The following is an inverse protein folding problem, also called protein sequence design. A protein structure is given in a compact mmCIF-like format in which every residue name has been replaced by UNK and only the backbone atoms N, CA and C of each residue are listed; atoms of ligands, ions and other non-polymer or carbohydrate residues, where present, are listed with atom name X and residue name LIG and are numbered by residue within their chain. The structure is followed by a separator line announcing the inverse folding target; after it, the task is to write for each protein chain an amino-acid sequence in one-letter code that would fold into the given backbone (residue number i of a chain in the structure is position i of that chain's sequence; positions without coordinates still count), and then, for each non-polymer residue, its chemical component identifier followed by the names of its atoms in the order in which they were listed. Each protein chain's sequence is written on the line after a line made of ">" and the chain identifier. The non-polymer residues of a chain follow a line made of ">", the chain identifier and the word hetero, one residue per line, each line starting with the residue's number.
data_IF_677960010288
#
_entry.id   IF_677960010288
#
_cell.length_a   1.000
_cell.length_b   1.000
_cell.length_c   1.000
_cell.angle_alpha   90.00
_cell.angle_beta   90.00
_cell.angle_gamma   90.00
#
_symmetry.space_group_name_H-M   'P 1'
#
loop_
_entity.id
_entity.type
_entity.pdbx_description
1 polymer ?
#
# COMPACT_ATOMS: atom_id res chain seq x y z
N UNK A 1 18.36 -21.46 -0.37
CA UNK A 1 17.99 -22.77 -1.11
C UNK A 1 16.15 -22.65 -0.26
N UNK A 2 15.39 -22.88 -1.13
CA UNK A 2 13.98 -23.19 -1.08
C UNK A 2 13.25 -21.94 -0.19
N UNK A 3 12.69 -21.07 -0.94
CA UNK A 3 11.83 -21.06 -2.06
C UNK A 3 10.48 -21.02 -1.73
N UNK A 4 9.94 -20.11 -0.37
CA UNK A 4 8.38 -20.20 -0.23
C UNK A 4 7.55 -19.22 -0.92
N UNK A 5 7.95 -19.23 -2.18
CA UNK A 5 7.04 -18.84 -3.14
C UNK A 5 5.33 -18.96 -2.51
N UNK A 6 4.47 -18.43 -2.17
CA UNK A 6 3.36 -18.52 -2.45
C UNK A 6 2.53 -18.08 -3.19
N UNK A 7 2.15 -19.50 -4.13
CA UNK A 7 1.67 -19.49 -5.07
C UNK A 7 0.09 -19.01 -5.60
N UNK A 8 -0.16 -17.67 -6.32
CA UNK A 8 -2.12 -17.44 -6.23
C UNK A 8 -2.49 -18.55 -7.10
N UNK A 9 -3.22 -18.86 -6.69
CA UNK A 9 -4.38 -20.33 -7.03
C UNK A 9 -5.86 -19.73 -7.04
N UNK A 10 -6.30 -19.87 -7.99
CA UNK A 10 -8.04 -19.48 -8.56
C UNK A 10 -8.66 -20.95 -8.71
N UNK A 11 -9.80 -20.71 -7.17
CA UNK A 11 -10.91 -21.69 -7.88
C UNK A 11 -11.18 -21.63 -9.26
N UNK A 12 -11.52 -22.92 -9.89
CA UNK A 12 -11.74 -23.19 -10.61
C UNK A 12 -13.51 -24.10 -10.47
N UNK A 13 -13.57 -24.56 -9.18
CA UNK A 13 -14.70 -25.15 -8.92
C UNK A 13 -15.34 -25.00 -7.49
N UNK A 14 -16.17 -25.30 -7.29
CA UNK A 14 -16.76 -24.85 -5.34
C UNK A 14 -16.38 -25.68 -4.86
N UNK A 15 -15.95 -25.94 -3.35
CA UNK A 15 -15.27 -26.39 -2.90
C UNK A 15 -16.10 -26.28 -1.61
N UNK A 16 -16.70 -27.34 -0.69
CA UNK A 16 -17.31 -27.53 1.44
C UNK A 16 -16.06 -28.22 1.88
N UNK A 17 -15.75 -27.27 2.25
CA UNK A 17 -14.80 -27.71 3.47
C UNK A 17 -15.29 -29.33 4.15
N UNK A 18 -14.97 -30.67 4.24
CA UNK A 18 -15.66 -31.46 4.68
C UNK A 18 -15.38 -32.25 5.90
N UNK A 19 -13.99 -31.21 6.50
CA UNK A 19 -13.09 -31.51 7.42
C UNK A 19 -12.79 -29.67 8.26
N UNK A 20 -12.32 -30.02 9.79
CA UNK A 20 -12.19 -28.45 10.10
C UNK A 20 -10.52 -28.24 9.55
N UNK A 21 -9.99 -29.17 9.16
CA UNK A 21 -8.33 -28.50 8.22
C UNK A 21 -8.32 -28.06 6.75
N UNK A 22 -9.37 -28.42 6.13
CA UNK A 22 -9.84 -27.58 4.80
C UNK A 22 -10.88 -26.33 5.03
N UNK A 23 -10.09 -25.76 3.57
CA UNK A 23 -10.70 -24.82 3.13
C UNK A 23 -11.84 -24.69 2.11
N UNK A 24 -12.65 -23.65 2.75
CA UNK A 24 -14.11 -23.58 1.88
C UNK A 24 -14.15 -22.19 0.73
N UNK A 25 -14.45 -22.73 -0.30
CA UNK A 25 -14.12 -21.58 -1.52
C UNK A 25 -15.46 -22.13 -2.78
N UNK A 26 -15.22 -20.34 -3.11
CA UNK A 26 -16.45 -20.57 -4.40
C UNK A 26 -15.76 -20.40 -5.61
N UNK A 27 -16.10 -20.56 -6.70
CA UNK A 27 -15.51 -20.94 -8.33
C UNK A 27 -14.98 -19.50 -8.01
N UNK A 28 -13.71 -19.52 -8.85
CA UNK A 28 -13.24 -17.74 -8.98
C UNK A 28 -12.78 -17.04 -8.06
N UNK A 29 -12.61 -18.05 -6.78
CA UNK A 29 -12.08 -17.11 -5.31
C UNK A 29 -10.40 -16.93 -5.23
N UNK A 30 -9.69 -16.50 -5.16
CA UNK A 30 -8.44 -16.32 -5.53
C UNK A 30 -7.42 -17.02 -3.76
N UNK A 31 -7.17 -17.41 -3.71
CA UNK A 31 -6.00 -17.92 -2.39
C UNK A 31 -4.72 -18.22 -3.12
N UNK A 32 -3.92 -18.05 -1.73
CA UNK A 32 -2.78 -18.39 -1.68
C UNK A 32 -2.29 -19.51 -1.05
N UNK A 33 -0.83 -20.03 -1.93
CA UNK A 33 -0.97 -21.27 -1.70
C UNK A 33 0.15 -21.73 -0.81
N UNK A 34 0.68 -22.13 0.68
CA UNK A 34 2.15 -21.95 0.90
C UNK A 34 2.55 -22.91 1.00
N UNK A 35 1.97 -24.04 0.68
CA UNK A 35 3.10 -25.59 0.70
C UNK A 35 1.88 -26.16 -0.97
N UNK A 36 2.32 -26.52 -1.52
CA UNK A 36 2.59 -27.79 -2.69
C UNK A 36 3.00 -28.96 -2.32
N UNK A 37 3.50 -29.31 -1.79
CA UNK A 37 4.77 -30.66 -1.08
C UNK A 37 3.59 -31.93 -1.86
N UNK A 38 2.40 -31.64 -1.30
CA UNK A 38 1.35 -32.86 -1.87
C UNK A 38 0.54 -32.71 -2.96
N UNK A 39 0.60 -33.65 -4.07
CA UNK A 39 -0.43 -33.27 -5.47
C UNK A 39 -1.59 -33.51 -5.20
N UNK A 40 -2.28 -33.42 -4.15
CA UNK A 40 -3.50 -33.89 -3.97
C UNK A 40 -3.95 -32.64 -3.36
N UNK A 41 -3.72 -32.44 -2.26
CA UNK A 41 -3.84 -31.45 -1.19
C UNK A 41 -2.36 -30.10 -1.27
N UNK A 42 -2.95 -29.08 -1.06
CA UNK A 42 -2.33 -28.10 -0.88
C UNK A 42 -2.32 -27.64 0.41
N UNK A 43 -1.84 -26.53 1.12
CA UNK A 43 -1.82 -25.59 2.17
C UNK A 43 -1.83 -24.36 2.05
N UNK A 44 -2.83 -23.65 2.08
CA UNK A 44 -3.24 -22.41 1.79
C UNK A 44 -4.43 -21.41 2.62
N UNK A 45 -4.21 -20.32 2.27
CA UNK A 45 -4.95 -19.15 2.88
C UNK A 45 -5.83 -18.22 1.99
N UNK A 46 -7.75 -18.70 2.67
CA UNK A 46 -8.44 -17.78 1.79
C UNK A 46 -8.43 -16.00 2.95
N UNK A 47 -8.14 -15.15 2.64
CA UNK A 47 -8.62 -14.52 3.63
C UNK A 47 -7.56 -14.71 4.99
N UNK A 48 -8.31 -14.97 5.95
CA UNK A 48 -7.71 -15.23 7.39
C UNK A 48 -8.00 -16.05 7.94
N UNK A 49 -8.37 -17.19 6.78
CA UNK A 49 -8.82 -18.67 7.33
C UNK A 49 -7.90 -19.81 6.39
N UNK A 50 -7.04 -20.51 6.97
CA UNK A 50 -5.97 -21.14 6.25
C UNK A 50 -6.66 -23.00 6.37
N UNK A 51 -6.11 -23.68 5.57
CA UNK A 51 -6.49 -25.02 5.32
C UNK A 51 -6.39 -25.78 3.87
N UNK A 52 -6.77 -26.84 4.20
CA UNK A 52 -6.18 -27.09 2.68
C UNK A 52 -7.86 -27.42 1.48
N UNK A 53 -6.29 -27.03 0.32
CA UNK A 53 -7.48 -26.56 -0.78
C UNK A 53 -6.73 -27.83 -1.89
N UNK A 54 -7.87 -28.69 -1.79
CA UNK A 54 -8.33 -29.86 -3.31
C UNK A 54 -7.44 -29.16 -4.48
N UNK A 55 -5.96 -29.70 -4.90
CA UNK A 55 -5.41 -29.10 -5.86
C UNK A 55 -5.81 -29.47 -7.56
N UNK A 56 -6.98 -30.37 -7.27
CA UNK A 56 -7.87 -30.35 -8.74
C UNK A 56 -9.30 -29.33 -8.99
N UNK A 57 -9.35 -28.61 -7.92
CA UNK A 57 -10.37 -28.06 -7.29
C UNK A 57 -9.97 -26.06 -8.03
N UNK A 58 -8.40 -26.16 -7.97
CA UNK A 58 -7.87 -25.13 -8.08
C UNK A 58 -6.59 -24.67 -9.43
N UNK A 59 -7.08 -23.53 -9.90
CA UNK A 59 -5.92 -23.36 -11.16
C UNK A 59 -4.44 -22.52 -10.66
N UNK A 60 -3.30 -22.53 -11.21
CA UNK A 60 -2.42 -21.81 -10.83
C UNK A 60 -2.35 -20.67 -11.65
N UNK A 61 -2.35 -19.40 -10.82
CA UNK A 61 -2.39 -18.54 -11.53
C UNK A 61 -0.88 -17.53 -11.49
N UNK A 62 -0.02 -18.62 -12.21
CA UNK A 62 1.10 -17.90 -12.84
C UNK A 62 0.78 -16.80 -13.85
N UNK A 63 1.47 -15.28 -12.70
CA UNK A 63 1.89 -13.92 -14.33
C UNK A 63 2.93 -14.59 -14.89
N UNK A 64 2.51 -14.94 -15.92
CA UNK A 64 3.49 -14.95 -17.43
C UNK A 64 3.55 -13.07 -17.55
N UNK A 65 4.72 -12.91 -17.55
CA UNK A 65 5.29 -11.75 -17.63
C UNK A 65 4.52 -11.10 -19.20
N UNK A 66 4.12 -9.64 -18.74
CA UNK A 66 4.16 -9.34 -20.21
C UNK A 66 5.39 -9.21 -21.07
N UNK A 67 5.74 -9.78 -22.37
CA UNK A 67 6.07 -9.46 -23.45
C UNK A 67 5.72 -8.06 -23.99
N UNK A 68 6.54 -7.12 -23.66
CA UNK A 68 7.06 -5.64 -23.75
C UNK A 68 5.99 -5.70 -25.40
N UNK A 69 5.00 -4.75 -25.78
CA UNK A 69 4.73 -3.82 -27.30
C UNK A 69 5.95 -3.66 -27.30
N UNK A 70 6.63 -3.66 -28.55
CA UNK A 70 7.62 -3.09 -28.99
C UNK A 70 6.58 -1.74 -30.00
N UNK A 71 6.89 -0.72 -29.33
CA UNK A 71 6.14 0.80 -29.84
C UNK A 71 7.27 1.43 -30.95
N UNK A 72 7.04 1.09 -32.31
CA UNK A 72 7.84 1.27 -33.35
C UNK A 72 8.01 3.14 -33.10
N UNK A 73 9.78 3.23 -32.60
CA UNK A 73 10.04 4.85 -32.55
C UNK A 73 10.10 5.53 -34.35
N UNK A 74 8.86 6.54 -34.21
CA UNK A 74 8.97 7.23 -35.24
C UNK A 74 9.46 8.70 -34.90
N UNK A 75 10.73 8.70 -35.14
CA UNK A 75 11.54 10.14 -36.08
C UNK A 75 11.49 11.60 -35.33
N UNK A 76 12.78 12.14 -35.18
CA UNK A 76 12.97 13.42 -34.34
C UNK A 76 12.57 14.83 -35.29
N UNK A 77 12.21 15.65 -34.55
CA UNK A 77 12.85 17.18 -35.19
C UNK A 77 11.86 18.48 -34.71
N UNK A 78 12.44 19.84 -34.34
CA UNK A 78 11.79 20.66 -34.03
C UNK A 78 11.96 21.55 -32.79
N UNK A 79 12.95 22.32 -32.25
CA UNK A 79 13.12 23.39 -32.00
C UNK A 79 12.59 24.59 -32.69
N UNK A 80 11.70 25.63 -32.18
CA UNK A 80 12.45 26.52 -31.72
C UNK A 80 12.26 27.66 -30.67
N UNK A 81 13.60 28.13 -30.26
CA UNK A 81 13.22 29.30 -29.91
C UNK A 81 12.72 31.11 -29.95
N UNK A 82 12.26 31.17 -29.58
CA UNK A 82 12.05 32.76 -29.81
C UNK A 82 11.37 33.96 -28.21
N UNK A 83 12.02 34.84 -28.60
CA UNK A 83 12.62 35.83 -27.55
C UNK A 83 11.64 36.81 -27.13
N UNK A 84 11.68 37.20 -25.77
CA UNK A 84 11.52 38.74 -25.43
C UNK A 84 10.41 39.33 -24.99
N UNK A 85 10.62 39.90 -23.85
CA UNK A 85 9.49 41.17 -23.08
C UNK A 85 8.29 40.90 -22.20
N UNK A 86 8.71 42.00 -21.29
CA UNK A 86 9.36 43.20 -20.68
C UNK A 86 8.31 43.47 -19.82
N UNK A 87 8.64 44.26 -18.54
CA UNK A 87 8.13 45.08 -17.64
C UNK A 87 7.68 45.16 -16.31
N UNK A 88 7.96 45.33 -15.11
CA UNK A 88 8.36 46.48 -14.60
C UNK A 88 6.98 46.51 -13.98
N UNK A 89 6.83 47.30 -12.67
CA UNK A 89 8.00 47.68 -11.89
C UNK A 89 6.77 48.12 -10.19
N UNK A 90 8.14 47.99 -9.01
CA UNK A 90 7.75 48.51 -7.84
C UNK A 90 6.73 48.08 -6.77
N UNK A 91 6.87 48.55 -5.78
CA UNK A 91 7.87 49.19 -4.51
C UNK A 91 7.55 48.23 -3.18
N UNK A 92 7.92 48.19 -2.16
CA UNK A 92 9.19 49.25 -1.43
C UNK A 92 9.29 49.74 -0.40
N UNK A 93 10.44 49.53 0.67
CA UNK A 93 10.55 49.57 2.10
C UNK A 93 9.60 48.67 3.00
N UNK A 94 10.46 47.97 4.11
CA UNK A 94 11.28 49.28 4.77
C UNK A 94 11.45 49.09 6.47
N UNK A 95 12.46 47.83 6.63
CA UNK A 95 12.72 48.04 8.26
C UNK A 95 11.94 47.64 9.47
N UNK A 96 12.33 46.97 10.07
CA UNK A 96 13.15 47.29 11.38
C UNK A 96 13.61 45.92 12.24
N UNK A 97 14.36 45.72 12.85
CA UNK A 97 14.59 44.66 13.89
C UNK A 97 13.54 45.03 14.88
N UNK A 98 13.48 44.21 15.89
CA UNK A 98 12.77 44.67 17.01
C UNK A 98 13.28 42.87 17.67
N UNK A 99 14.02 42.41 18.55
CA UNK A 99 13.87 41.41 19.33
C UNK A 99 12.82 41.33 20.47
N UNK A 100 12.20 40.26 20.82
CA UNK A 100 12.56 39.68 21.97
C UNK A 100 12.96 38.12 22.50
N UNK A 101 13.60 38.33 23.16
CA UNK A 101 14.14 36.55 23.97
C UNK A 101 12.64 36.29 24.49
N UNK A 102 12.87 34.77 24.78
CA UNK A 102 12.64 33.89 25.74
C UNK A 102 10.97 34.46 26.06
N UNK A 103 9.95 33.39 25.67
CA UNK A 103 9.52 32.45 26.23
C UNK A 103 8.87 31.29 25.23
N UNK A 104 9.49 29.94 25.57
CA UNK A 104 9.24 28.67 25.51
C UNK A 104 7.59 28.94 24.30
N UNK A 105 7.39 29.38 23.61
CA UNK A 105 6.19 28.66 22.49
C UNK A 105 6.91 27.19 22.40
N UNK A 106 5.81 25.86 23.22
CA UNK A 106 5.90 25.32 22.52
C UNK A 106 5.27 25.26 21.40
N UNK A 107 5.73 25.00 20.00
CA UNK A 107 5.34 24.43 18.97
C UNK A 107 4.52 23.74 19.40
N UNK A 108 3.08 23.36 19.49
CA UNK A 108 2.46 22.56 19.03
C UNK A 108 2.66 22.21 17.71
N UNK A 109 3.30 21.40 17.17
CA UNK A 109 4.14 20.78 15.78
C UNK A 109 3.00 19.71 15.97
N UNK A 110 1.80 19.94 15.56
CA UNK A 110 0.95 19.03 14.81
C UNK A 110 1.41 18.18 13.51
N UNK A 111 2.60 17.66 14.23
CA UNK A 111 3.51 16.88 12.87
C UNK A 111 2.70 15.93 12.56
N UNK A 112 3.06 15.21 11.27
CA UNK A 112 3.04 13.92 11.17
C UNK A 112 3.05 12.97 11.99
N UNK A 113 2.65 12.19 12.65
CA UNK A 113 3.16 10.91 13.83
C UNK A 113 3.89 10.43 13.00
N UNK A 114 3.67 10.35 11.68
CA UNK A 114 4.49 9.58 10.54
C UNK A 114 4.28 9.95 9.01
N UNK A 115 5.48 10.26 8.57
CA UNK A 115 5.18 10.52 6.89
C UNK A 115 6.40 9.54 6.08
N UNK A 116 5.82 8.97 5.23
CA UNK A 116 7.08 8.68 3.89
C UNK A 116 6.57 8.21 2.37
N UNK A 117 7.08 7.57 1.85
CA UNK A 117 6.77 6.91 1.02
C UNK A 117 6.28 5.03 1.30
N UNK A 118 4.92 4.58 0.81
CA UNK A 118 4.44 3.39 0.72
C UNK A 118 3.72 2.99 -0.53
N UNK A 119 3.80 2.00 -1.17
CA UNK A 119 3.26 1.46 -2.07
C UNK A 119 1.61 1.00 -1.94
N UNK A 120 0.42 1.57 -1.79
CA UNK A 120 -0.85 0.71 -2.02
C UNK A 120 -1.06 -0.02 -2.99
N UNK A 121 -2.28 -0.84 -2.68
CA UNK A 121 -2.68 -1.71 -3.61
C UNK A 121 -3.51 -1.16 -4.45
N UNK A 122 -3.75 -1.14 -5.53
CA UNK A 122 -4.30 -0.52 -7.06
C UNK A 122 -5.87 -0.72 -6.90
N UNK A 123 -6.92 -0.45 -7.80
CA UNK A 123 -7.85 -1.02 -8.00
C UNK A 123 -7.52 -2.57 -8.80
N UNK A 124 -6.59 -3.02 -9.74
CA UNK A 124 -6.31 -4.33 -9.83
C UNK A 124 -5.10 -4.60 -8.51
N UNK A 125 -5.49 -5.54 -7.84
CA UNK A 125 -5.21 -6.18 -6.50
C UNK A 125 -3.71 -6.66 -7.35
N UNK A 126 -3.12 -6.72 -7.90
CA UNK A 126 -1.84 -7.17 -8.45
C UNK A 126 -1.42 -5.83 -8.66
N UNK A 127 -1.36 -4.55 -8.90
CA UNK A 127 -0.78 -3.54 -9.00
C UNK A 127 -0.71 -2.11 -7.87
N UNK A 128 0.55 -2.79 -7.42
CA UNK A 128 1.04 -1.86 -6.50
C UNK A 128 1.42 -0.44 -7.10
N UNK A 129 0.86 0.83 -6.12
CA UNK A 129 1.14 1.95 -6.36
C UNK A 129 1.78 3.03 -5.65
N UNK A 130 3.10 3.31 -5.51
CA UNK A 130 4.04 4.35 -4.71
C UNK A 130 3.02 5.63 -4.78
N UNK A 131 2.72 5.79 -3.37
CA UNK A 131 2.56 7.17 -2.99
C UNK A 131 3.12 7.54 -1.21
N UNK A 132 3.24 9.20 -1.34
CA UNK A 132 3.67 9.95 -0.48
C UNK A 132 2.53 9.75 0.89
N UNK A 133 2.57 9.07 1.70
CA UNK A 133 1.74 8.90 3.08
C UNK A 133 1.84 9.50 4.13
N UNK A 134 0.75 10.59 5.07
CA UNK A 134 1.16 11.08 6.35
C UNK A 134 0.21 11.14 7.15
N UNK A 135 0.40 10.61 8.32
CA UNK A 135 -0.32 10.24 9.60
C UNK A 135 -0.51 11.78 10.15
N UNK A 136 -1.85 12.08 10.29
CA UNK A 136 -2.38 13.62 10.83
C UNK A 136 -3.22 13.17 11.65
N UNK A 137 -2.85 13.34 13.25
CA UNK A 137 -3.77 12.68 14.23
C UNK A 137 -4.33 10.90 13.90
N UNK A 138 -5.66 10.94 13.61
CA UNK A 138 -6.39 10.03 13.42
C UNK A 138 -6.43 9.69 11.70
N UNK A 139 -5.68 10.75 11.10
CA UNK A 139 -5.95 10.84 9.13
C UNK A 139 -4.92 10.40 8.51
N UNK A 140 -5.28 9.50 8.01
CA UNK A 140 -4.11 8.47 6.77
C UNK A 140 -4.35 9.55 5.35
N UNK A 141 -3.25 10.29 5.13
CA UNK A 141 -3.61 11.35 4.01
C UNK A 141 -2.49 10.80 2.92
N UNK A 142 -2.70 11.02 1.40
CA UNK A 142 -1.51 10.49 0.65
C UNK A 142 -1.94 11.33 -0.30
N UNK A 143 -0.39 11.60 -1.10
CA UNK A 143 -0.28 12.36 -2.60
C UNK A 143 0.51 11.96 -3.52
N UNK A 144 0.86 12.26 -4.79
CA UNK A 144 1.61 11.97 -5.61
C UNK A 144 3.02 12.60 -5.10
N UNK A 145 3.46 13.13 -3.91
CA UNK A 145 4.85 13.66 -3.49
C UNK A 145 4.97 14.25 -2.35
N UNK A 146 5.66 14.23 -1.25
CA UNK A 146 5.79 14.81 -0.28
C UNK A 146 5.40 16.20 0.01
N UNK A 147 5.11 16.88 -1.10
CA UNK A 147 4.11 18.07 -1.01
C UNK A 147 2.52 18.02 -0.70
N UNK A 148 2.20 16.53 -0.81
CA UNK A 148 1.09 15.93 -0.70
C UNK A 148 -0.11 16.30 -2.00
N UNK A 149 0.54 16.98 -3.13
CA UNK A 149 -0.17 17.54 -3.95
C UNK A 149 -1.72 16.69 -4.71
N UNK A 150 -2.75 16.86 -4.68
CA UNK A 150 -3.91 15.95 -5.17
C UNK A 150 -4.14 15.18 -4.35
N UNK A 151 -4.30 15.12 -2.99
CA UNK A 151 -4.30 14.96 -1.53
C UNK A 151 -6.03 14.41 -1.50
N UNK A 152 -6.08 12.64 -1.15
CA UNK A 152 -7.00 11.73 -0.58
C UNK A 152 -6.86 11.31 0.86
N UNK A 153 -7.49 11.43 1.90
CA UNK A 153 -7.48 11.58 3.09
C UNK A 153 -8.41 10.01 3.66
N UNK A 154 -7.84 9.57 4.39
CA UNK A 154 -9.05 8.37 4.74
C UNK A 154 -8.55 8.31 6.31
N UNK A 155 -10.02 8.43 7.01
CA UNK A 155 -10.03 8.85 8.27
C UNK A 155 -10.01 7.22 9.51
N UNK A 156 -9.50 7.19 10.17
CA UNK A 156 -8.97 6.26 10.88
C UNK A 156 -10.10 6.51 11.99
N UNK A 157 -10.41 4.95 12.79
CA UNK A 157 -11.05 5.89 14.11
C UNK A 157 -10.62 4.81 15.20
N UNK A 158 -11.53 4.74 15.72
CA UNK A 158 -11.09 3.29 17.57
C UNK A 158 -11.26 1.71 17.06
N UNK A 159 -12.11 1.67 15.79
CA UNK A 159 -13.12 0.49 15.58
C UNK A 159 -11.71 0.06 14.46
N UNK A 160 -10.84 0.92 13.88
CA UNK A 160 -9.81 0.42 13.28
C UNK A 160 -8.45 -0.50 13.62
N UNK A 161 -8.27 -1.15 12.39
CA UNK A 161 -7.32 -1.91 13.28
C UNK A 161 -6.19 -1.99 11.88
N UNK A 162 -5.20 -2.09 12.72
CA UNK A 162 -4.00 -2.06 11.72
C UNK A 162 -3.04 -4.11 11.95
N UNK A 163 -2.55 -4.84 11.40
CA UNK A 163 -1.71 -5.38 11.36
C UNK A 163 -0.39 -5.75 9.97
N UNK A 164 0.71 -6.33 11.17
CA UNK A 164 1.70 -6.52 9.97
C UNK A 164 1.45 -7.86 9.19
N UNK A 165 1.31 -8.05 8.17
CA UNK A 165 1.22 -9.20 7.21
C UNK A 165 2.97 -9.66 6.85
N UNK A 166 3.67 -10.48 7.96
CA UNK A 166 4.93 -10.75 7.52
C UNK A 166 5.19 -11.81 6.33
N UNK A 167 5.41 -11.95 5.39
CA UNK A 167 5.78 -13.00 4.32
C UNK A 167 6.73 -13.77 5.17
N UNK A 168 7.15 -15.16 5.24
CA UNK A 168 7.58 -16.33 5.34
C UNK A 168 8.97 -15.80 4.81
N UNK A 169 9.17 -15.56 3.53
CA UNK A 169 10.24 -14.69 2.33
C UNK A 169 10.50 -13.36 3.02
N UNK A 170 11.57 -13.41 3.57
CA UNK A 170 12.47 -12.04 4.35
C UNK A 170 12.68 -11.21 3.02
N UNK A 171 12.74 -11.79 1.49
CA UNK A 171 13.15 -10.72 0.81
C UNK A 171 12.03 -10.21 0.22
N UNK A 172 10.50 -10.89 0.53
CA UNK A 172 9.33 -10.33 0.49
C UNK A 172 9.03 -8.41 1.13
N UNK A 173 8.62 -7.58 0.64
CA UNK A 173 8.94 -6.48 1.98
C UNK A 173 7.33 -6.36 2.56
N UNK A 174 7.07 -6.44 4.08
CA UNK A 174 5.83 -6.28 5.19
C UNK A 174 5.06 -5.76 4.25
N UNK A 175 3.70 -6.21 4.54
CA UNK A 175 2.36 -5.40 4.23
C UNK A 175 1.85 -4.86 5.35
N UNK A 176 1.51 -3.84 5.15
CA UNK A 176 0.32 -3.38 6.57
C UNK A 176 -0.87 -3.59 5.76
N UNK A 177 -1.86 -4.71 7.12
CA UNK A 177 -3.42 -4.13 6.19
C UNK A 177 -3.67 -3.26 7.67
N UNK A 178 -4.17 -2.60 6.76
CA UNK A 178 -5.63 -1.30 7.50
C UNK A 178 -6.56 -2.15 7.50
N UNK A 179 -7.61 -1.85 8.11
CA UNK A 179 -9.06 -2.11 8.26
C UNK A 179 -9.86 -1.03 8.82
N UNK A 180 -10.82 -0.35 8.42
CA UNK A 180 -11.67 0.71 9.07
C UNK A 180 -13.01 0.28 9.06
N UNK A 181 -13.89 -0.52 9.90
CA UNK A 181 -15.40 -1.00 9.17
C UNK A 181 -16.26 -0.26 9.27
N UNK A 182 -15.91 1.00 9.84
CA UNK A 182 -17.30 2.44 9.44
C UNK A 182 -16.53 3.13 8.48
N UNK A 183 -15.91 3.22 7.61
CA UNK A 183 -14.99 3.88 6.88
C UNK A 183 -16.48 3.46 5.38
N UNK A 184 -17.19 4.66 5.25
CA UNK A 184 -18.11 4.35 4.00
C UNK A 184 -17.80 3.95 2.68
N UNK A 185 -16.70 4.24 2.25
CA UNK A 185 -16.19 3.65 0.96
C UNK A 185 -15.19 2.13 1.13
N UNK A 186 -13.66 2.31 0.63
CA UNK A 186 -13.16 1.18 1.06
C UNK A 186 -12.87 0.84 2.46
N UNK A 187 -13.11 -0.41 2.94
CA UNK A 187 -13.38 -0.62 4.24
C UNK A 187 -11.99 -1.19 4.91
N UNK A 188 -11.13 -1.86 3.89
CA UNK A 188 -9.84 -2.62 3.87
C UNK A 188 -8.33 -2.04 2.81
N UNK A 189 -7.75 -1.70 3.15
CA UNK A 189 -6.50 -1.45 2.71
C UNK A 189 -4.90 -2.30 3.09
N UNK A 190 -4.36 -2.37 1.69
CA UNK A 190 -2.98 -3.10 2.09
C UNK A 190 -1.75 -1.86 1.55
N UNK A 191 -0.71 -1.83 2.27
CA UNK A 191 0.19 -0.68 2.39
C UNK A 191 1.35 -1.47 2.52
N UNK A 192 2.20 -1.92 1.02
CA UNK A 192 3.56 -2.60 1.23
C UNK A 192 4.46 -1.43 1.49
N UNK A 193 5.70 -1.88 2.50
CA UNK A 193 6.65 -0.73 2.64
C UNK A 193 8.05 -1.37 2.75
N UNK A 194 9.05 -1.19 3.18
CA UNK A 194 10.65 -1.20 2.28
C UNK A 194 11.22 -2.49 3.40
N UNK A 195 10.81 -2.33 4.88
CA UNK A 195 11.46 -3.08 5.78
C UNK A 195 10.64 -3.22 6.79
N UNK A 196 10.66 -4.61 7.45
CA UNK A 196 9.80 -4.97 8.68
C UNK A 196 10.09 -3.43 9.39
N UNK A 197 11.30 -3.36 9.74
CA UNK A 197 11.35 -1.95 10.85
C UNK A 197 10.03 -0.52 10.56
N UNK A 198 10.30 -0.17 9.07
CA UNK A 198 9.20 0.87 8.59
C UNK A 198 7.77 0.16 8.81
N UNK A 199 7.31 -0.83 8.96
CA UNK A 199 6.62 -1.53 9.17
C UNK A 199 5.91 -1.46 10.28
N UNK A 200 6.50 -1.80 11.52
CA UNK A 200 6.40 -1.46 12.62
C UNK A 200 6.41 -0.17 13.06
N UNK A 201 7.16 0.98 12.71
CA UNK A 201 7.00 2.24 12.85
C UNK A 201 5.20 2.94 12.76
N UNK A 202 4.82 2.40 10.94
CA UNK A 202 3.98 2.62 10.68
C UNK A 202 2.50 1.78 11.13
N UNK A 203 3.07 1.21 12.21
CA UNK A 203 1.63 0.16 12.51
C UNK A 203 1.57 0.82 14.11
N UNK A 204 2.84 1.49 14.89
CA UNK A 204 2.95 1.78 16.25
C UNK A 204 2.12 3.42 16.24
N UNK A 205 1.90 3.81 14.88
CA UNK A 205 2.08 5.14 14.65
C UNK A 205 0.44 5.46 14.53
N UNK A 206 0.19 4.00 13.73
CA UNK A 206 -1.36 4.04 13.62
C UNK A 206 -2.46 3.98 14.63
N UNK A 207 -1.68 2.55 15.77
CA UNK A 207 -2.63 2.41 17.02
C UNK A 207 -2.51 3.37 17.75
N UNK A 208 -1.27 4.49 17.88
CA UNK A 208 -1.55 5.53 18.51
C UNK A 208 -2.53 6.04 18.42
N UNK A 209 -2.68 6.28 16.72
CA UNK A 209 -3.28 7.27 16.20
C UNK A 209 -5.05 7.13 16.57
N UNK A 210 -5.10 5.71 16.67
CA UNK A 210 -6.54 5.06 16.85
C UNK A 210 -7.07 5.00 18.22
N UNK A 211 -6.20 5.22 19.19
CA UNK A 211 -6.66 4.95 20.71
C UNK A 211 -6.61 4.02 21.44
#
# INVERSE_FOLDING_TARGET
>A
MAGDEYTTVKATYAYSAANADELTFNVGDLMYVSDMSDANWWVGFLGDVEGLIPASYVEIVEEAAPAKPAVTSSAPGGRPAWNRGGGAAAGGGGGRSFTPATTSAMAVTSGAAKEGFMKKQGKLRSKWVQRWFKLEGSCLVNGKDQFATNTKSWLLDRSSSVRIMRHHDPTKPPVLEVRNPNSTGQKLRYFQVTSEQEAQEWEAAIRSAIG
#
